data_IF_541729300647
#
_entry.id   IF_541729300647
#
_cell.length_a   1.000
_cell.length_b   1.000
_cell.length_c   1.000
_cell.angle_alpha   90.00
_cell.angle_beta   90.00
_cell.angle_gamma   90.00
#
_symmetry.space_group_name_H-M   'P 1'
#
loop_
_entity.id
_entity.type
_entity.pdbx_description
1 polymer ?
#
# COMPACT_ATOMS: atom_id res chain seq x y z
N UNK A 1 6.20 2.35 -47.49
CA UNK A 1 7.29 2.22 -46.24
C UNK A 1 5.90 3.08 -45.55
N UNK A 2 5.15 2.38 -44.79
CA UNK A 2 5.44 1.88 -43.38
C UNK A 2 6.10 2.66 -42.22
N UNK A 3 5.71 3.07 -41.98
CA UNK A 3 5.89 4.15 -40.31
C UNK A 3 4.66 2.97 -39.67
N UNK A 4 4.81 2.18 -38.89
CA UNK A 4 4.14 1.48 -37.88
C UNK A 4 4.40 2.51 -36.35
N UNK A 5 3.75 2.91 -35.80
CA UNK A 5 3.83 3.56 -34.38
C UNK A 5 4.41 2.27 -33.30
N UNK A 6 4.99 2.53 -32.55
CA UNK A 6 5.78 1.59 -31.76
C UNK A 6 5.31 0.56 -30.86
N UNK A 7 5.25 -0.32 -30.61
CA UNK A 7 4.71 -1.71 -29.78
C UNK A 7 4.54 -0.94 -28.24
N UNK A 8 3.24 -0.80 -27.87
CA UNK A 8 2.47 -0.66 -26.51
C UNK A 8 3.62 -2.07 -25.59
N UNK A 9 4.23 -1.32 -24.37
CA UNK A 9 5.57 -1.96 -23.83
C UNK A 9 4.36 -2.83 -23.00
N UNK A 10 5.01 -4.30 -23.67
CA UNK A 10 4.49 -5.40 -22.81
C UNK A 10 4.30 -5.85 -21.32
N UNK A 11 3.74 -6.19 -20.81
CA UNK A 11 3.80 -6.28 -19.72
C UNK A 11 4.52 -7.64 -18.78
N UNK A 12 5.84 -7.45 -18.38
CA UNK A 12 6.71 -8.26 -17.63
C UNK A 12 6.77 -9.59 -18.84
N UNK A 13 7.65 -9.75 -19.45
CA UNK A 13 8.52 -11.05 -19.86
C UNK A 13 8.53 -12.08 -18.70
N UNK A 14 8.26 -12.74 -18.72
CA UNK A 14 7.69 -14.01 -17.54
C UNK A 14 9.23 -14.97 -17.14
N UNK A 15 10.65 -14.30 -17.79
CA UNK A 15 11.72 -13.90 -16.60
C UNK A 15 12.29 -13.27 -16.20
N UNK A 16 11.56 -12.41 -15.96
CA UNK A 16 11.73 -11.16 -14.79
C UNK A 16 10.37 -11.81 -13.30
N UNK A 17 9.29 -11.75 -13.82
CA UNK A 17 8.42 -12.41 -12.71
C UNK A 17 9.17 -13.78 -11.79
N UNK A 18 9.62 -14.61 -11.98
CA UNK A 18 10.29 -15.71 -11.23
C UNK A 18 11.18 -14.93 -10.69
N UNK A 19 12.10 -14.21 -10.99
CA UNK A 19 13.16 -13.32 -10.05
C UNK A 19 12.39 -12.25 -8.88
N UNK A 20 11.53 -11.51 -9.49
CA UNK A 20 10.89 -10.84 -8.77
C UNK A 20 9.94 -11.70 -7.45
N UNK A 21 9.11 -13.23 -7.72
CA UNK A 21 8.75 -13.84 -6.58
C UNK A 21 9.98 -14.24 -5.68
N UNK A 22 10.94 -14.65 -6.55
CA UNK A 22 12.08 -15.32 -5.23
C UNK A 22 12.77 -14.00 -4.45
N UNK A 23 12.92 -12.82 -4.86
CA UNK A 23 13.04 -11.54 -4.24
C UNK A 23 12.43 -11.11 -2.59
N UNK A 24 11.06 -10.98 -3.30
CA UNK A 24 10.07 -10.99 -2.25
C UNK A 24 9.98 -12.24 -1.44
N UNK A 25 10.22 -13.28 -1.54
CA UNK A 25 9.95 -14.61 -0.81
C UNK A 25 10.91 -14.63 -0.15
N UNK A 26 12.20 -14.39 -0.31
CA UNK A 26 13.32 -14.07 0.47
C UNK A 26 12.74 -12.84 1.67
N UNK A 27 12.70 -11.72 1.11
CA UNK A 27 11.75 -10.74 2.14
C UNK A 27 10.96 -11.54 2.91
N UNK A 28 10.13 -11.54 2.63
CA UNK A 28 8.98 -12.40 3.72
C UNK A 28 9.90 -13.23 4.85
N UNK A 29 10.85 -14.29 4.28
CA UNK A 29 11.08 -14.78 5.22
C UNK A 29 12.44 -14.39 6.49
N UNK A 30 13.20 -13.07 5.72
CA UNK A 30 13.77 -12.14 6.63
C UNK A 30 12.74 -11.24 7.42
N UNK A 31 11.91 -11.06 7.12
CA UNK A 31 10.97 -9.76 8.37
C UNK A 31 10.05 -11.12 9.23
N UNK A 32 10.20 -12.46 9.29
CA UNK A 32 9.57 -13.80 9.66
C UNK A 32 11.07 -13.75 11.16
N UNK A 33 12.20 -14.10 10.38
CA UNK A 33 13.58 -13.96 11.17
C UNK A 33 13.60 -12.82 12.10
N UNK A 34 13.55 -11.44 11.34
CA UNK A 34 13.87 -10.30 12.25
C UNK A 34 12.77 -10.29 13.80
N UNK A 35 11.37 -10.24 13.21
CA UNK A 35 10.13 -10.44 14.16
C UNK A 35 10.34 -11.72 15.11
N UNK A 36 10.90 -12.69 14.76
CA UNK A 36 11.29 -13.93 15.76
C UNK A 36 12.55 -13.02 16.71
N UNK A 37 13.51 -13.04 16.36
CA UNK A 37 14.49 -12.25 17.02
C UNK A 37 14.08 -11.24 18.01
N UNK A 38 13.17 -10.17 17.27
CA UNK A 38 12.91 -9.17 17.98
C UNK A 38 11.69 -9.92 19.45
N UNK A 39 11.09 -10.74 18.66
CA UNK A 39 10.70 -10.98 20.51
C UNK A 39 11.16 -11.60 21.31
N UNK A 40 11.67 -12.26 20.68
CA UNK A 40 12.73 -13.48 21.56
C UNK A 40 13.32 -12.61 22.44
N UNK A 41 14.50 -11.60 21.94
CA UNK A 41 15.52 -10.70 22.29
C UNK A 41 14.68 -9.71 23.19
N UNK A 42 13.98 -9.15 22.90
CA UNK A 42 12.72 -8.06 23.45
C UNK A 42 12.48 -8.67 24.95
N UNK A 43 12.25 -9.94 24.72
CA UNK A 43 11.21 -10.55 26.23
C UNK A 43 12.65 -10.81 27.03
N UNK A 44 13.90 -11.54 26.41
CA UNK A 44 15.00 -11.94 27.49
C UNK A 44 15.84 -10.49 27.64
N UNK A 45 15.69 -9.29 26.93
CA UNK A 45 16.20 -8.35 27.22
C UNK A 45 15.22 -7.31 28.56
N UNK A 46 14.51 -7.61 28.55
CA UNK A 46 13.23 -7.10 28.97
C UNK A 46 12.48 -5.49 28.33
N UNK A 47 13.05 -5.17 27.51
CA UNK A 47 12.46 -4.29 26.43
C UNK A 47 11.67 -4.09 25.48
N UNK A 48 10.59 -3.64 26.44
CA UNK A 48 8.87 -3.50 25.10
C UNK A 48 9.31 -2.91 23.79
N UNK A 49 10.06 -2.13 23.73
CA UNK A 49 10.55 -1.34 22.47
C UNK A 49 10.58 -2.20 21.39
N UNK A 50 12.04 -3.39 21.71
CA UNK A 50 12.33 -4.11 20.69
C UNK A 50 11.13 -5.28 20.74
N UNK A 51 10.20 -5.78 21.75
CA UNK A 51 8.99 -6.73 21.67
C UNK A 51 8.16 -6.00 20.34
N UNK A 52 7.83 -4.42 20.71
CA UNK A 52 6.83 -3.80 20.07
C UNK A 52 7.57 -3.65 18.52
N UNK A 53 8.47 -3.57 18.21
CA UNK A 53 9.08 -3.31 16.71
C UNK A 53 9.86 -5.34 16.19
N UNK A 54 9.61 -6.00 17.08
CA UNK A 54 9.02 -7.45 16.80
C UNK A 54 7.73 -7.79 16.10
N UNK A 55 6.90 -7.29 17.02
CA UNK A 55 5.65 -7.55 16.82
C UNK A 55 4.72 -6.67 15.60
N UNK A 56 5.48 -5.28 14.82
CA UNK A 56 5.21 -4.53 14.26
C UNK A 56 5.74 -5.18 12.79
N UNK A 57 6.76 -5.61 13.35
CA UNK A 57 7.27 -6.90 11.92
C UNK A 57 6.40 -7.77 11.29
N UNK A 58 6.09 -8.30 12.56
CA UNK A 58 5.42 -9.62 12.15
C UNK A 58 3.76 -9.01 11.10
N UNK A 59 3.52 -8.13 12.18
CA UNK A 59 1.71 -7.61 11.22
C UNK A 59 2.15 -7.38 9.61
N UNK A 60 3.33 -6.21 9.79
CA UNK A 60 3.92 -5.64 8.21
C UNK A 60 3.79 -6.94 7.15
N UNK A 61 4.79 -7.89 7.88
CA UNK A 61 5.42 -9.23 7.11
C UNK A 61 3.14 -10.04 6.75
N UNK A 62 2.85 -10.17 7.43
CA UNK A 62 1.14 -10.76 7.46
C UNK A 62 0.51 -10.16 6.55
N UNK A 63 0.73 -8.59 6.74
CA UNK A 63 -0.30 -7.42 5.78
C UNK A 63 0.45 -8.07 4.14
N UNK A 64 1.16 -8.10 3.84
CA UNK A 64 2.68 -8.18 3.12
C UNK A 64 2.47 -9.46 2.14
N UNK A 65 1.85 -10.85 3.19
CA UNK A 65 1.70 -11.80 2.70
C UNK A 65 0.24 -12.21 2.34
N UNK A 66 -1.11 -11.61 2.96
CA UNK A 66 -2.08 -11.57 2.27
C UNK A 66 -2.61 -10.78 1.28
N UNK A 67 -1.75 -9.58 1.14
CA UNK A 67 -1.45 -9.19 -0.29
C UNK A 67 -1.04 -9.51 -1.11
N UNK A 68 0.06 -10.06 -1.02
CA UNK A 68 0.46 -11.13 -2.24
C UNK A 68 -0.21 -12.39 -2.65
N UNK A 69 -1.25 -12.79 -1.66
CA UNK A 69 -2.36 -13.83 -1.47
C UNK A 69 -3.33 -13.67 -2.54
N UNK A 70 -3.70 -11.87 -2.47
CA UNK A 70 -4.95 -11.45 -3.27
C UNK A 70 -4.42 -10.88 -4.04
N UNK A 71 -3.12 -10.34 -4.40
CA UNK A 71 -2.50 -10.21 -6.22
C UNK A 71 -2.26 -11.52 -6.76
N UNK A 72 -2.17 -12.57 -6.22
CA UNK A 72 -1.86 -14.52 -6.68
C UNK A 72 -3.39 -14.46 -6.90
N UNK A 73 -4.13 -14.46 -6.47
CA UNK A 73 -5.59 -14.50 -6.88
C UNK A 73 -6.18 -13.87 -7.57
N UNK A 74 -6.21 -12.72 -7.69
CA UNK A 74 -6.33 -11.80 -8.76
C UNK A 74 -5.48 -12.29 -10.44
N UNK A 75 -4.01 -12.37 -10.39
CA UNK A 75 -3.68 -13.01 -11.14
C UNK A 75 -4.31 -14.46 -12.08
N UNK A 76 -4.42 -15.33 -10.97
CA UNK A 76 -5.01 -16.80 -11.45
C UNK A 76 -6.45 -16.45 -11.69
N UNK A 77 -7.40 -15.42 -12.04
CA UNK A 77 -8.46 -15.07 -11.99
C UNK A 77 -8.22 -14.97 -13.55
N UNK A 78 -7.54 -13.96 -13.91
CA UNK A 78 -7.17 -13.84 -14.98
C UNK A 78 -6.85 -14.63 -15.78
N UNK A 79 -5.85 -15.60 -15.53
CA UNK A 79 -5.35 -16.98 -16.70
C UNK A 79 -5.94 -18.11 -16.88
N UNK A 80 -6.77 -18.77 -15.66
CA UNK A 80 -7.84 -19.78 -15.65
C UNK A 80 -8.97 -19.78 -16.19
N UNK A 81 -9.23 -19.62 -17.32
CA UNK A 81 -10.52 -19.38 -18.09
C UNK A 81 -11.67 -21.19 -17.60
N UNK A 82 -11.63 -22.04 -16.61
CA UNK A 82 -12.17 -22.62 -16.09
C UNK A 82 -12.61 -23.50 -14.88
N UNK A 83 -12.32 -23.32 -14.17
CA UNK A 83 -12.06 -23.69 -12.57
C UNK A 83 -13.12 -22.58 -11.99
N UNK A 84 -13.13 -21.23 -12.28
CA UNK A 84 -13.53 -20.45 -11.29
C UNK A 84 -14.99 -19.58 -11.75
N UNK A 85 -15.71 -20.27 -12.58
CA UNK A 85 -16.52 -19.96 -13.57
C UNK A 85 -17.93 -19.64 -12.02
N UNK A 86 -17.80 -20.46 -10.83
CA UNK A 86 -18.86 -20.26 -10.64
C UNK A 86 -19.11 -19.04 -9.25
N UNK A 87 -17.38 -18.69 -9.11
CA UNK A 87 -16.82 -17.24 -8.48
C UNK A 87 -17.25 -16.23 -9.18
N UNK A 88 -17.23 -16.16 -10.52
CA UNK A 88 -16.91 -15.26 -11.77
C UNK A 88 -18.36 -14.96 -12.32
N UNK A 89 -19.33 -16.38 -11.82
CA UNK A 89 -20.66 -15.64 -11.82
C UNK A 89 -21.10 -14.58 -10.62
N UNK A 90 -20.36 -15.06 -9.37
CA UNK A 90 -21.03 -14.49 -7.64
C UNK A 90 -20.61 -13.22 -7.93
N UNK A 91 -19.03 -12.90 -8.70
CA UNK A 91 -18.28 -11.80 -8.28
C UNK A 91 -18.06 -10.87 -9.57
N UNK A 92 -18.81 -10.50 -10.31
CA UNK A 92 -18.75 -10.51 -11.71
C UNK A 92 -17.84 -9.02 -12.02
N UNK A 93 -17.78 -8.42 -11.11
CA UNK A 93 -16.92 -7.27 -10.78
C UNK A 93 -15.46 -7.11 -10.57
N UNK A 94 -14.75 -8.64 -9.96
CA UNK A 94 -13.68 -8.69 -9.38
C UNK A 94 -13.29 -9.02 -7.96
N UNK A 95 -12.14 -9.19 -7.56
CA UNK A 95 -11.84 -9.00 -6.09
C UNK A 95 -11.35 -7.97 -5.46
N UNK A 96 -11.37 -6.35 -6.32
CA UNK A 96 -10.70 -5.55 -6.09
C UNK A 96 -10.97 -4.93 -5.01
N UNK A 97 -12.53 -5.06 -4.31
CA UNK A 97 -13.01 -4.37 -3.21
C UNK A 97 -12.15 -5.56 -2.22
N UNK A 98 -11.39 -6.54 -1.68
CA UNK A 98 -10.97 -7.00 -0.74
C UNK A 98 -9.53 -6.74 -0.53
N UNK A 99 -8.75 -5.93 -1.48
CA UNK A 99 -7.35 -5.35 -1.50
C UNK A 99 -7.60 -4.18 -0.12
N UNK A 100 -8.35 -2.77 0.02
CA UNK A 100 -8.69 -2.02 0.99
C UNK A 100 -9.30 -2.35 2.31
N UNK A 101 -10.01 -3.84 2.37
CA UNK A 101 -10.72 -4.03 3.54
C UNK A 101 -9.45 -5.14 4.57
N UNK A 102 -8.60 -5.63 3.37
CA UNK A 102 -7.29 -6.32 4.06
C UNK A 102 -6.45 -4.89 4.77
N UNK A 103 -5.96 -4.12 3.58
CA UNK A 103 -5.47 -3.13 4.23
C UNK A 103 -5.61 -2.28 5.16
N UNK A 104 -7.47 -1.70 5.39
CA UNK A 104 -7.45 -1.21 6.06
C UNK A 104 -7.73 -2.61 7.94
N UNK A 105 -8.45 -3.64 7.80
CA UNK A 105 -8.01 -4.34 8.65
C UNK A 105 -6.70 -4.22 9.68
N UNK A 106 -5.32 -4.56 8.79
CA UNK A 106 -4.35 -4.30 9.24
C UNK A 106 -3.77 -3.09 9.88
N UNK A 107 -4.30 -1.90 9.02
CA UNK A 107 -3.88 -0.81 9.59
C UNK A 107 -4.65 -0.08 11.17
N UNK A 108 -5.96 -0.91 11.06
CA UNK A 108 -6.37 -0.31 12.59
C UNK A 108 -6.12 -1.92 13.26
N UNK A 109 -5.59 -2.99 12.96
CA UNK A 109 -4.75 -3.96 14.13
C UNK A 109 -3.33 -3.03 14.28
N UNK A 110 -2.59 -2.96 13.73
CA UNK A 110 -1.49 -2.20 13.52
C UNK A 110 -1.66 -0.45 14.73
N UNK A 111 -2.58 0.18 14.52
CA UNK A 111 -2.82 1.56 15.37
C UNK A 111 -3.23 0.63 16.86
N UNK A 112 -4.44 -0.04 16.94
CA UNK A 112 -4.63 -0.47 18.32
C UNK A 112 -3.26 -0.93 19.00
N UNK A 113 -2.28 -1.80 18.08
CA UNK A 113 -0.81 -2.21 18.80
C UNK A 113 -0.13 -0.89 19.23
N UNK A 114 -0.01 0.07 18.48
CA UNK A 114 0.50 1.05 18.87
C UNK A 114 -0.08 1.88 20.17
N UNK A 115 -1.37 1.88 20.18
CA UNK A 115 -1.89 2.63 21.22
C UNK A 115 -1.85 1.81 22.48
N UNK A 116 -1.67 0.69 22.32
CA UNK A 116 -1.49 -0.23 23.68
C UNK A 116 -0.19 -0.13 23.78
N UNK A 117 0.80 -0.22 22.82
CA UNK A 117 2.28 0.06 23.41
C UNK A 117 2.37 1.35 23.64
N UNK A 118 2.15 2.34 23.64
CA UNK A 118 2.19 3.96 24.05
C UNK A 118 1.51 4.01 25.49
N UNK A 119 0.62 3.43 25.51
CA UNK A 119 -0.03 2.93 26.77
C UNK A 119 0.66 2.39 27.86
N UNK A 120 1.27 1.40 27.46
CA UNK A 120 2.48 0.53 28.45
C UNK A 120 3.50 1.37 28.58
N UNK A 121 4.17 2.72 27.46
CA UNK A 121 5.37 3.10 27.89
C UNK A 121 4.93 4.17 29.26
N UNK A 122 3.51 4.82 28.98
CA UNK A 122 3.14 5.75 29.77
C UNK A 122 3.20 5.07 30.96
N UNK A 123 3.08 3.50 31.43
CA UNK A 123 2.65 2.81 32.34
C UNK A 123 3.57 2.83 33.11
N UNK A 124 4.67 2.45 32.26
CA UNK A 124 5.84 2.13 32.88
C UNK A 124 6.75 3.31 32.98
N UNK A 125 6.79 4.45 32.58
CA UNK A 125 7.13 6.03 33.04
C UNK A 125 6.74 6.01 34.56
N UNK A 126 5.42 5.81 34.20
CA UNK A 126 4.34 6.22 36.11
C UNK A 126 5.27 5.09 37.09
N UNK A 127 5.62 4.08 37.05
CA UNK A 127 5.92 3.03 37.57
C UNK A 127 7.64 2.76 38.28
N UNK A 128 7.98 3.86 37.83
CA UNK A 128 9.45 4.07 38.08
C UNK A 128 10.61 3.75 36.95
N UNK A 129 10.17 3.30 35.98
CA UNK A 129 10.79 2.84 34.79
C UNK A 129 10.90 1.37 34.65
N UNK A 130 11.69 0.54 33.80
CA UNK A 130 12.07 -0.82 33.15
C UNK A 130 13.72 -1.52 33.49
N UNK A 131 14.21 -2.38 34.75
CA UNK A 131 15.54 -2.56 34.29
C UNK A 131 15.58 -3.21 33.37
N UNK A 132 16.48 -2.96 31.89
CA UNK A 132 16.73 -3.13 30.53
C UNK A 132 18.44 -3.74 30.78
N UNK A 133 18.34 -5.21 30.01
CA UNK A 133 19.45 -5.62 29.89
C UNK A 133 20.01 -5.57 28.88
N UNK A 134 20.95 -3.55 28.42
CA UNK A 134 20.54 -3.29 27.64
C UNK A 134 22.24 -3.92 26.92
N UNK A 135 23.14 -4.81 27.03
CA UNK A 135 23.88 -5.87 26.37
C UNK A 135 23.01 -6.56 25.46
N UNK A 136 22.28 -7.23 26.37
CA UNK A 136 21.22 -8.18 24.77
C UNK A 136 20.96 -6.96 24.16
N UNK A 137 19.93 -6.24 24.40
CA UNK A 137 19.25 -5.26 23.71
C UNK A 137 20.24 -4.44 22.19
N UNK A 138 21.38 -4.33 22.66
CA UNK A 138 22.12 -3.59 21.88
C UNK A 138 22.71 -4.79 20.82
N UNK A 139 22.53 -6.09 20.75
CA UNK A 139 23.44 -7.14 20.17
C UNK A 139 22.25 -7.22 19.76
N UNK A 140 20.79 -7.26 19.56
CA UNK A 140 19.80 -7.39 19.26
C UNK A 140 19.51 -6.30 17.64
N UNK A 141 19.47 -4.94 18.13
CA UNK A 141 19.65 -3.73 17.47
C UNK A 141 20.61 -3.61 16.46
N UNK A 142 22.45 -4.11 16.95
CA UNK A 142 23.14 -4.57 15.47
C UNK A 142 22.97 -5.28 14.77
N UNK A 143 21.96 -6.83 15.42
CA UNK A 143 21.91 -7.43 14.13
C UNK A 143 21.08 -7.31 13.26
N UNK A 144 19.63 -6.60 13.70
CA UNK A 144 18.38 -6.71 12.97
C UNK A 144 18.79 -5.20 12.10
N UNK A 145 19.45 -4.06 12.09
CA UNK A 145 20.01 -3.36 11.60
C UNK A 145 21.13 -3.74 10.48
N UNK A 146 21.62 -4.69 10.97
CA UNK A 146 22.51 -5.26 9.53
C UNK A 146 21.78 -6.46 8.73
N UNK A 147 20.86 -6.95 8.96
CA UNK A 147 19.82 -7.43 8.13
C UNK A 147 18.85 -6.62 7.08
N UNK A 148 18.16 -5.46 7.98
CA UNK A 148 17.48 -4.57 7.41
C UNK A 148 18.14 -3.60 5.93
N UNK A 149 19.55 -3.01 6.55
CA UNK A 149 20.28 -2.54 5.47
C UNK A 149 21.15 -4.35 4.46
N UNK A 150 21.50 -5.07 4.63
CA UNK A 150 21.59 -6.31 3.87
C UNK A 150 20.89 -6.63 2.83
N UNK A 151 19.36 -6.63 3.58
CA UNK A 151 18.54 -6.72 2.40
C UNK A 151 17.99 -4.95 1.65
N UNK A 152 17.50 -3.99 1.96
CA UNK A 152 17.25 -3.25 1.66
C UNK A 152 18.61 -3.16 0.55
N UNK A 153 19.77 -3.24 0.75
CA UNK A 153 21.13 -3.39 -0.48
C UNK A 153 20.69 -4.64 -1.57
N UNK A 154 20.28 -5.17 -0.99
CA UNK A 154 19.92 -6.56 -2.07
C UNK A 154 18.65 -6.42 -3.00
N UNK A 155 17.51 -5.60 -2.19
CA UNK A 155 16.22 -5.51 -3.17
C UNK A 155 16.59 -4.19 -4.03
N UNK A 156 17.45 -3.21 -3.76
CA UNK A 156 18.30 -1.99 -4.08
C UNK A 156 18.77 -2.85 -5.37
N UNK A 157 19.57 -3.71 -5.40
CA UNK A 157 20.41 -4.27 -6.79
C UNK A 157 19.49 -4.99 -7.65
N UNK A 158 18.72 -6.02 -6.75
CA UNK A 158 18.06 -6.73 -7.76
C UNK A 158 17.11 -5.94 -8.88
N UNK A 159 16.04 -4.69 -7.80
CA UNK A 159 15.52 -3.93 -8.74
C UNK A 159 16.41 -2.92 -9.35
N UNK A 160 17.78 -2.49 -9.94
CA UNK A 160 18.13 -2.41 -10.94
C UNK A 160 18.39 -2.94 -12.05
N UNK A 161 17.75 -4.47 -11.99
CA UNK A 161 18.21 -5.37 -13.04
C UNK A 161 16.76 -5.91 -13.46
N UNK A 162 15.75 -6.32 -12.32
CA UNK A 162 13.98 -6.36 -12.24
C UNK A 162 13.01 -5.39 -12.92
N UNK A 163 13.57 -4.13 -12.59
CA UNK A 163 13.18 -2.90 -12.51
C UNK A 163 11.44 -2.64 -12.37
N UNK A 164 10.88 -3.49 -11.03
CA UNK A 164 10.06 -3.88 -10.49
C UNK A 164 9.93 -2.58 -9.47
N UNK A 165 8.63 -1.90 -9.13
CA UNK A 165 7.82 -1.15 -8.36
C UNK A 165 7.95 -1.56 -6.97
N UNK A 166 7.13 -3.03 -7.04
CA UNK A 166 7.25 -3.85 -5.64
C UNK A 166 8.31 -4.33 -4.84
N UNK A 167 9.62 -4.67 -6.31
CA UNK A 167 10.91 -4.25 -5.09
C UNK A 167 11.50 -3.09 -4.61
N UNK A 168 11.02 -1.87 -5.66
CA UNK A 168 11.87 -0.81 -4.87
C UNK A 168 10.94 -0.51 -3.78
N UNK A 169 9.45 -0.76 -3.38
CA UNK A 169 8.63 -0.28 -2.39
C UNK A 169 9.37 -1.16 -1.13
N UNK A 170 9.40 -2.45 -1.50
CA UNK A 170 10.04 -3.47 -0.28
C UNK A 170 11.47 -3.14 -0.10
N UNK A 171 12.45 -2.65 -0.94
CA UNK A 171 13.80 -2.48 -0.27
C UNK A 171 13.76 -1.02 0.84
N UNK A 172 12.80 -0.11 0.18
CA UNK A 172 12.22 1.81 1.15
C UNK A 172 12.02 0.83 2.42
N UNK A 173 11.48 0.14 2.45
CA UNK A 173 10.87 -0.77 3.63
C UNK A 173 12.06 -1.25 4.56
N UNK A 174 12.36 -1.96 4.32
CA UNK A 174 13.69 -2.48 4.33
C UNK A 174 14.39 -1.25 5.42
N UNK A 175 14.81 -0.39 4.61
CA UNK A 175 15.61 1.33 4.79
C UNK A 175 14.89 1.59 6.10
N UNK A 176 13.27 1.98 6.06
CA UNK A 176 12.62 2.69 7.02
C UNK A 176 12.98 1.45 8.28
N UNK A 177 12.72 0.26 8.24
CA UNK A 177 13.17 -0.59 9.35
C UNK A 177 14.62 -0.55 9.80
N UNK A 178 15.32 -0.23 9.14
CA UNK A 178 16.90 -0.25 9.35
C UNK A 178 17.01 1.65 10.09
N UNK A 179 16.29 1.99 9.83
CA UNK A 179 16.50 3.28 10.13
C UNK A 179 15.66 3.29 11.79
N UNK A 180 14.28 3.17 11.85
CA UNK A 180 13.45 2.61 13.27
C UNK A 180 14.58 1.85 14.03
N UNK A 181 15.38 0.70 13.59
CA UNK A 181 15.83 -0.05 14.72
C UNK A 181 17.51 0.50 14.82
N UNK A 182 17.71 1.05 14.00
CA UNK A 182 19.23 2.05 14.14
C UNK A 182 19.12 3.34 15.73
N UNK A 183 17.74 4.09 15.31
CA UNK A 183 17.43 4.85 16.33
C UNK A 183 17.50 4.09 17.63
N UNK A 184 16.88 2.96 17.54
CA UNK A 184 16.80 1.93 18.64
C UNK A 184 18.14 1.84 19.53
N UNK A 185 18.99 1.33 18.43
CA UNK A 185 20.69 0.89 19.10
C UNK A 185 21.03 2.30 19.46
N UNK A 186 21.21 3.40 18.88
CA UNK A 186 21.95 4.49 19.52
C UNK A 186 21.14 5.01 20.86
N UNK A 187 19.98 4.95 21.19
CA UNK A 187 19.14 5.10 22.27
C UNK A 187 19.36 4.31 23.10
N UNK A 188 19.94 2.90 22.97
CA UNK A 188 20.15 1.78 24.09
C UNK A 188 21.62 1.90 24.36
N UNK A 189 22.74 2.28 23.83
CA UNK A 189 23.67 2.29 23.25
C UNK A 189 24.48 3.79 24.69
N UNK A 190 23.38 4.69 24.54
CA UNK A 190 23.63 5.77 25.41
C UNK A 190 22.95 5.90 26.45
N UNK A 191 21.84 4.97 26.33
CA UNK A 191 21.76 4.19 28.21
C UNK A 191 22.66 2.99 28.83
N UNK A 192 23.35 2.72 28.06
CA UNK A 192 24.46 1.60 28.28
C UNK A 192 25.88 2.69 28.82
N UNK A 193 26.20 3.55 28.41
CA UNK A 193 27.11 4.54 28.43
C UNK A 193 26.64 4.89 29.89
N UNK A 194 25.45 5.97 30.08
CA UNK A 194 25.11 6.45 31.52
C UNK A 194 24.74 5.40 32.74
N UNK A 195 24.76 4.09 32.60
CA UNK A 195 25.40 3.19 33.55
C UNK A 195 26.79 3.64 34.17
N UNK A 196 26.46 3.59 35.21
CA UNK A 196 27.89 3.79 36.90
C UNK A 196 28.19 5.27 36.29
N UNK A 197 27.52 6.41 35.51
CA UNK A 197 27.30 7.66 35.96
C UNK A 197 25.98 8.41 37.13
N UNK A 198 26.76 9.80 37.22
CA UNK A 198 25.69 10.38 38.02
C UNK A 198 23.88 10.19 37.40
N UNK A 199 23.87 9.78 35.98
CA UNK A 199 22.63 9.81 35.56
C UNK A 199 22.22 8.32 35.69
N UNK A 200 22.40 7.19 36.38
CA UNK A 200 22.12 6.16 35.97
C UNK A 200 20.95 5.95 36.33
N UNK A 201 19.86 6.81 37.34
CA UNK A 201 18.83 7.07 37.41
C UNK A 201 17.59 7.31 36.43
N UNK A 202 18.43 7.42 34.66
CA UNK A 202 17.67 7.70 33.87
C UNK A 202 17.59 6.63 33.37
N UNK A 203 18.45 5.52 33.66
CA UNK A 203 18.49 3.87 32.92
C UNK A 203 17.34 3.36 32.61
N UNK A 204 16.34 3.09 33.71
CA UNK A 204 15.30 2.09 33.55
C UNK A 204 14.07 3.10 32.67
N UNK A 205 14.39 4.37 32.41
CA UNK A 205 13.46 5.10 31.61
C UNK A 205 13.54 5.50 29.60
N UNK A 206 14.72 4.82 29.67
CA UNK A 206 15.42 4.89 28.18
C UNK A 206 14.25 3.91 27.36
N UNK A 207 13.66 2.70 27.66
CA UNK A 207 13.10 1.69 27.12
C UNK A 207 11.54 2.35 26.76
N UNK A 208 11.01 2.76 27.78
CA UNK A 208 9.68 3.74 27.75
C UNK A 208 9.67 5.12 26.93
N UNK A 209 10.47 5.47 27.10
CA UNK A 209 10.78 7.22 26.49
C UNK A 209 11.11 6.58 24.89
N UNK A 210 11.71 5.76 24.18
CA UNK A 210 12.18 5.17 22.87
C UNK A 210 10.99 4.76 22.57
N UNK A 211 10.38 3.53 23.43
CA UNK A 211 8.76 3.08 23.14
C UNK A 211 8.04 4.47 22.57
N UNK A 212 7.64 5.53 23.48
CA UNK A 212 6.72 6.12 23.48
C UNK A 212 6.72 7.15 21.75
N UNK A 213 8.32 7.49 21.95
CA UNK A 213 8.68 8.07 21.04
C UNK A 213 8.47 7.42 19.58
N UNK A 214 8.63 5.82 18.78
CA UNK A 214 8.53 4.98 18.78
C UNK A 214 7.34 5.31 17.81
N UNK A 215 6.44 5.14 19.21
CA UNK A 215 5.09 5.01 19.26
C UNK A 215 4.38 6.21 18.45
N UNK A 216 4.90 7.33 18.52
CA UNK A 216 4.23 8.44 18.12
C UNK A 216 5.02 9.14 16.60
N UNK A 217 6.06 8.35 16.78
CA UNK A 217 6.39 8.30 14.96
C UNK A 217 6.16 7.79 13.64
N UNK A 218 5.66 6.34 14.44
CA UNK A 218 5.43 5.40 13.93
C UNK A 218 3.68 5.20 13.35
N UNK A 219 2.50 5.60 14.77
CA UNK A 219 0.92 5.71 14.24
C UNK A 219 0.58 6.25 13.46
N UNK A 220 0.93 7.41 12.82
CA UNK A 220 0.34 8.21 11.64
C UNK A 220 0.28 7.21 10.34
N UNK A 221 1.18 6.29 10.21
CA UNK A 221 0.91 5.66 9.38
C UNK A 221 -0.20 4.48 8.79
N UNK A 222 -0.21 3.65 9.63
CA UNK A 222 -1.41 2.35 9.90
C UNK A 222 -2.56 3.51 10.46
N UNK A 223 -2.61 4.92 10.64
CA UNK A 223 -3.96 5.49 10.86
C UNK A 223 -4.18 5.98 9.37
N UNK A 224 -3.11 6.42 8.29
CA UNK A 224 -3.73 7.18 7.24
C UNK A 224 -4.06 6.01 5.97
N UNK A 225 -3.11 4.35 6.41
CA UNK A 225 -3.87 3.56 5.65
C UNK A 225 -5.38 2.91 6.23
N UNK A 226 -5.89 3.14 7.34
CA UNK A 226 -7.29 3.16 8.00
C UNK A 226 -8.06 4.04 7.22
N UNK A 227 -7.76 5.36 7.01
CA UNK A 227 -8.30 6.63 6.64
C UNK A 227 -8.50 6.17 5.08
N UNK A 228 -7.51 5.53 4.32
CA UNK A 228 -7.71 5.59 3.01
C UNK A 228 -8.54 4.43 2.50
N UNK A 229 -8.18 3.14 3.18
CA UNK A 229 -9.31 2.29 3.38
C UNK A 229 -10.81 2.32 3.38
N UNK A 230 -10.83 3.44 4.46
CA UNK A 230 -11.87 3.31 4.81
C UNK A 230 -13.11 4.61 3.59
N UNK A 231 -11.95 5.16 2.70
CA UNK A 231 -12.30 6.23 2.09
C UNK A 231 -12.84 5.61 0.54
N UNK A 232 -11.79 4.25 0.43
CA UNK A 232 -12.08 3.69 -0.74
C UNK A 232 -13.03 3.09 -0.52
N UNK A 233 -13.47 1.85 0.52
CA UNK A 233 -14.70 1.37 0.77
C UNK A 233 -16.60 2.26 0.88
N UNK A 234 -16.16 3.52 0.96
CA UNK A 234 -17.22 4.37 1.17
C UNK A 234 -17.39 5.10 -0.15
N UNK A 235 -16.49 3.97 -1.10
CA UNK A 235 -16.59 5.05 -2.40
C UNK A 235 -16.47 6.76 -2.94
N UNK A 236 -15.56 7.35 -1.68
CA UNK A 236 -15.49 8.69 -1.73
C UNK A 236 -14.48 8.59 -2.92
N UNK A 237 -15.14 9.83 -3.51
CA UNK A 237 -14.74 10.81 -4.95
C UNK A 237 -13.34 11.04 -5.17
N UNK A 238 -12.44 10.63 -5.91
CA UNK A 238 -10.87 10.30 -5.85
C UNK A 238 -10.71 11.91 -6.72
N UNK A 239 -10.82 12.99 -5.90
CA UNK A 239 -10.40 14.35 -6.37
C UNK A 239 -9.58 14.88 -8.06
N UNK A 240 -8.33 14.03 -7.64
CA UNK A 240 -7.39 14.07 -9.10
C UNK A 240 -8.05 13.53 -10.00
N UNK A 241 -8.64 12.40 -10.03
CA UNK A 241 -9.03 11.64 -11.22
C UNK A 241 -10.13 12.22 -11.50
N UNK A 242 -11.58 12.50 -10.69
CA UNK A 242 -12.46 13.26 -11.08
C UNK A 242 -12.08 14.72 -11.95
N UNK A 243 -11.09 15.64 -11.43
CA UNK A 243 -10.90 17.12 -12.11
C UNK A 243 -10.64 16.57 -13.16
N UNK A 244 -9.41 15.39 -13.57
CA UNK A 244 -8.72 14.75 -15.28
C UNK A 244 -10.24 14.42 -15.85
N UNK A 245 -10.83 13.59 -14.99
CA UNK A 245 -12.45 13.10 -15.91
C UNK A 245 -13.22 14.16 -16.36
N UNK A 246 -13.18 15.27 -15.67
CA UNK A 246 -14.07 16.65 -15.84
C UNK A 246 -13.61 17.11 -17.20
N UNK A 247 -12.28 17.64 -16.84
CA UNK A 247 -11.58 18.08 -18.03
C UNK A 247 -11.10 17.63 -18.85
N UNK A 248 -11.62 16.15 -19.77
CA UNK A 248 -11.89 15.51 -20.36
C UNK A 248 -13.50 15.45 -21.09
N UNK A 249 -14.15 15.41 -20.38
CA UNK A 249 -15.30 15.60 -20.70
C UNK A 249 -15.84 16.78 -21.01
N UNK A 250 -15.08 17.88 -20.54
CA UNK A 250 -15.83 19.20 -20.83
C UNK A 250 -15.17 19.59 -22.49
N UNK A 251 -14.02 19.07 -22.41
CA UNK A 251 -13.27 19.45 -23.88
C UNK A 251 -14.39 18.69 -25.00
N UNK A 252 -14.82 17.45 -24.85
CA UNK A 252 -15.30 16.96 -25.36
C UNK A 252 -16.92 17.54 -25.48
N UNK A 253 -17.62 17.90 -24.80
CA UNK A 253 -18.85 18.67 -24.70
C UNK A 253 -18.76 19.80 -25.86
N UNK A 254 -17.30 20.84 -25.61
CA UNK A 254 -16.78 22.02 -26.16
C UNK A 254 -16.80 21.79 -27.62
N UNK A 255 -15.77 20.57 -27.93
CA UNK A 255 -15.54 19.67 -29.33
C UNK A 255 -16.92 19.36 -30.04
N UNK A 256 -17.57 18.57 -29.79
CA UNK A 256 -18.66 18.07 -30.25
C UNK A 256 -20.38 18.89 -30.49
N UNK A 257 -20.20 19.87 -29.53
CA UNK A 257 -21.72 20.52 -29.42
C UNK A 257 -22.64 19.69 -28.39
N UNK A 258 -22.15 19.10 -27.98
CA UNK A 258 -23.18 18.63 -26.49
C UNK A 258 -23.81 19.64 -25.28
N UNK A 259 -24.87 19.09 -24.65
CA UNK A 259 -25.17 20.32 -24.24
C UNK A 259 -24.22 20.27 -22.58
N UNK A 260 -24.24 19.17 -22.00
CA UNK A 260 -23.43 19.11 -20.54
C UNK A 260 -22.98 17.45 -20.78
N UNK A 261 -22.53 17.34 -19.30
CA UNK A 261 -21.89 16.11 -19.00
C UNK A 261 -22.43 15.58 -17.06
N UNK A 262 -22.23 14.56 -16.74
CA UNK A 262 -22.56 14.42 -15.48
C UNK A 262 -21.52 12.70 -15.53
N UNK A 263 -20.56 13.36 -14.35
CA UNK A 263 -19.50 12.27 -14.35
C UNK A 263 -19.57 11.49 -12.97
N UNK A 264 -19.52 10.30 -12.95
CA UNK A 264 -19.45 9.83 -11.70
C UNK A 264 -18.35 8.81 -11.67
N UNK A 265 -17.67 8.56 -10.26
CA UNK A 265 -15.86 8.41 -10.33
C UNK A 265 -15.73 7.83 -9.00
N UNK A 266 -15.51 6.86 -8.94
CA UNK A 266 -14.74 5.89 -7.57
C UNK A 266 -13.74 5.53 -7.31
N UNK A 267 -12.58 4.73 -7.01
CA UNK A 267 -11.62 4.20 -6.83
C UNK A 267 -11.61 3.25 -5.40
N UNK A 268 -11.20 1.93 -6.34
CA UNK A 268 -11.73 0.60 -4.55
C UNK A 268 -10.67 -0.05 -5.12
N UNK A 269 -9.20 0.32 -4.45
CA UNK A 269 -8.09 -0.18 -4.41
C UNK A 269 -7.20 0.00 -5.87
N UNK A 270 -6.86 -0.96 -6.73
CA UNK A 270 -6.52 -0.70 -8.46
C UNK A 270 -7.45 0.04 -9.01
N UNK A 271 -8.93 -0.74 -8.71
CA UNK A 271 -9.75 -0.11 -9.90
C UNK A 271 -10.56 0.78 -9.96
N UNK A 272 -10.58 1.47 -11.10
CA UNK A 272 -10.99 2.42 -11.35
C UNK A 272 -13.08 2.59 -12.23
N UNK A 273 -13.65 3.25 -11.23
CA UNK A 273 -14.61 3.05 -12.19
C UNK A 273 -15.45 4.70 -12.59
N UNK A 274 -15.56 4.48 -13.66
CA UNK A 274 -15.97 6.23 -14.45
C UNK A 274 -17.15 5.43 -15.09
N UNK A 275 -18.24 6.52 -14.64
CA UNK A 275 -19.49 6.59 -15.24
C UNK A 275 -19.68 7.92 -16.15
N UNK A 276 -19.86 7.87 -17.19
CA UNK A 276 -19.92 9.22 -18.17
C UNK A 276 -21.33 9.15 -18.99
N UNK A 277 -21.74 10.24 -18.51
CA UNK A 277 -23.51 10.58 -19.14
C UNK A 277 -22.90 11.84 -19.97
N UNK A 278 -22.97 12.35 -21.36
CA UNK A 278 -23.51 12.88 -21.95
C UNK A 278 -24.59 13.17 -22.42
N UNK A 279 -25.04 14.72 -21.97
CA UNK A 279 -26.59 15.00 -22.92
C UNK A 279 -26.19 15.21 -23.81
N UNK A 280 -27.03 14.86 -25.05
CA UNK A 280 -26.99 15.59 -26.09
C UNK A 280 -28.31 16.15 -26.66
N UNK A 281 -28.00 17.20 -27.62
CA UNK A 281 -29.18 18.11 -27.87
C UNK A 281 -30.33 17.45 -28.72
N UNK A 282 -31.63 17.78 -27.72
CA UNK A 282 -32.98 17.18 -29.07
C UNK A 282 -32.95 17.30 -30.38
N UNK A 283 -33.57 16.70 -31.15
CA UNK A 283 -33.16 16.44 -32.92
C UNK A 283 -32.24 16.26 -33.71
N UNK A 284 -31.10 16.04 -32.83
CA UNK A 284 -30.06 15.86 -33.72
C UNK A 284 -30.10 14.89 -34.56
N UNK A 285 -29.69 14.46 -36.14
CA UNK A 285 -29.60 13.60 -37.04
C UNK A 285 -29.32 12.60 -36.31
N UNK A 286 -29.71 11.36 -37.02
CA UNK A 286 -29.56 10.11 -36.83
C UNK A 286 -27.97 9.68 -36.74
N UNK A 287 -26.91 9.36 -35.64
CA UNK A 287 -25.99 8.83 -36.38
C UNK A 287 -25.91 7.21 -36.01
N UNK A 288 -24.72 6.64 -36.87
CA UNK A 288 -24.78 5.37 -36.93
C UNK A 288 -24.10 4.74 -35.09
N UNK A 289 -24.10 3.42 -35.10
CA UNK A 289 -23.30 3.05 -33.47
C UNK A 289 -21.95 3.24 -33.76
N UNK A 290 -21.08 2.99 -34.95
CA UNK A 290 -20.05 3.29 -35.39
C UNK A 290 -19.58 4.47 -35.06
N UNK A 291 -19.89 5.51 -35.28
CA UNK A 291 -19.88 7.03 -35.34
C UNK A 291 -20.01 7.25 -33.56
N UNK A 292 -21.09 6.56 -33.03
CA UNK A 292 -20.97 7.00 -31.38
C UNK A 292 -19.85 5.97 -30.79
N UNK A 293 -19.35 4.90 -31.15
CA UNK A 293 -18.31 4.06 -30.56
C UNK A 293 -17.40 4.92 -31.02
N UNK A 294 -16.76 5.44 -32.33
CA UNK A 294 -15.55 6.33 -32.27
C UNK A 294 -15.06 7.27 -31.42
N UNK A 295 -16.79 8.12 -30.90
CA UNK A 295 -16.74 8.86 -29.38
C UNK A 295 -16.46 8.55 -28.65
N UNK A 296 -16.73 7.56 -27.97
CA UNK A 296 -16.49 6.57 -27.14
C UNK A 296 -14.81 6.41 -27.51
N UNK A 297 -14.03 5.99 -27.66
CA UNK A 297 -12.84 5.66 -28.55
C UNK A 297 -12.02 6.71 -28.19
N UNK A 298 -12.41 8.18 -28.74
CA UNK A 298 -12.17 9.32 -28.38
C UNK A 298 -11.86 9.38 -27.27
N UNK A 299 -12.89 9.11 -25.96
CA UNK A 299 -13.38 9.59 -24.62
C UNK A 299 -11.91 8.75 -24.46
N UNK A 300 -12.31 7.39 -24.42
CA UNK A 300 -11.36 6.26 -23.68
C UNK A 300 -9.87 6.79 -24.00
N UNK A 301 -9.38 7.22 -24.72
CA UNK A 301 -8.05 7.68 -25.14
C UNK A 301 -7.64 8.52 -24.45
N UNK A 302 -8.42 9.88 -24.42
CA UNK A 302 -8.64 10.78 -24.21
C UNK A 302 -8.23 10.82 -22.56
N UNK A 303 -9.45 9.91 -21.83
CA UNK A 303 -9.13 9.77 -20.13
C UNK A 303 -7.99 9.14 -19.92
N UNK A 304 -7.32 7.69 -20.92
CA UNK A 304 -6.28 7.07 -20.76
C UNK A 304 -6.39 5.80 -19.71
N UNK A 305 -4.65 5.67 -19.60
CA UNK A 305 -4.76 4.32 -18.55
C UNK A 305 -5.55 3.10 -19.38
N UNK A 306 -5.77 2.87 -20.06
CA UNK A 306 -6.42 1.37 -21.07
C UNK A 306 -5.94 -0.03 -19.73
N UNK A 307 -6.27 -0.20 -18.91
CA UNK A 307 -6.13 -0.90 -18.30
C UNK A 307 -7.57 -2.27 -18.01
N UNK A 308 -6.93 -3.03 -17.84
CA UNK A 308 -8.42 -4.34 -16.97
C UNK A 308 -8.86 -3.60 -15.72
N UNK A 309 -8.11 -2.65 -15.13
CA UNK A 309 -8.35 -2.46 -13.88
C UNK A 309 -9.77 -0.99 -14.24
N UNK A 310 -9.63 -0.68 -15.18
CA UNK A 310 -10.37 0.49 -15.67
C UNK A 310 -11.53 0.34 -16.18
N UNK A 311 -12.85 0.30 -15.12
CA UNK A 311 -14.26 0.56 -15.74
C UNK A 311 -14.67 1.25 -16.17
N UNK A 312 -14.86 1.54 -17.87
CA UNK A 312 -15.58 2.63 -17.93
C UNK A 312 -16.73 2.75 -18.85
N UNK A 313 -17.62 3.06 -18.90
CA UNK A 313 -18.82 3.27 -19.13
C UNK A 313 -19.32 5.02 -19.55
N UNK A 314 -19.53 4.93 -20.68
CA UNK A 314 -20.30 5.80 -21.61
C UNK A 314 -21.46 5.87 -22.07
N UNK A 315 -22.53 6.67 -22.04
CA UNK A 315 -23.91 6.69 -22.15
C UNK A 315 -24.03 8.18 -22.90
N UNK A 316 -24.48 8.39 -23.61
CA UNK A 316 -25.65 9.22 -24.40
C UNK A 316 -27.06 9.50 -24.74
N UNK A 317 -27.84 10.33 -24.11
CA UNK A 317 -28.67 10.69 -23.81
C UNK A 317 -29.49 12.06 -24.16
N UNK A 318 -30.82 12.18 -24.34
CA UNK A 318 -31.47 13.41 -24.59
C UNK A 318 -32.36 13.50 -23.47
N UNK A 319 -31.81 12.63 -22.66
CA UNK A 319 -32.96 12.69 -21.15
C UNK A 319 -32.10 12.89 -20.24
N UNK A 320 -32.08 14.47 -19.38
CA UNK A 320 -31.32 14.64 -18.45
C UNK A 320 -31.76 13.61 -16.68
N UNK A 321 -32.84 13.00 -16.89
CA UNK A 321 -33.14 12.09 -15.59
C UNK A 321 -32.27 10.79 -15.68
N UNK A 322 -31.82 10.60 -17.19
CA UNK A 322 -30.72 9.59 -17.41
C UNK A 322 -29.41 9.43 -16.41
N UNK A 323 -29.43 10.88 -16.49
CA UNK A 323 -27.73 11.19 -16.35
C UNK A 323 -27.87 11.80 -14.40
N UNK A 324 -28.55 11.73 -13.81
CA UNK A 324 -28.77 12.53 -11.93
C UNK A 324 -28.70 11.29 -11.35
#
# INVERSE_FOLDING_TARGET
MSDLPAPVRDVSTGAGAGGEQRVLRFSIAATAVVAALGIVFGLLSGSYAIVFDGIYSLADGATSMVALLVVRLIAGYAANGQQNRRLAEKFTMGFWHLEPMVVGAAGMLMSGAAVYAFINAIGSFLAGGRPLQFGQAIVYAAATVLISLAMAWYGYRANRRLRSDLVAMDARGWLMSAAITAALLVAFSIGLMIQGTALEWMSPYVDPAVLALVCLVVFPIPLGAVRQALAEILLVTPAELKRHVDAVAQRIVDKHGLLSYRAYVAKVGRGRQIELYFIVPSGWPARTLEEWDALRDEIGEAIGDDSPDRWLTIAFTTDREWAE
#
